data_IF_461615494966
#
_entry.id   IF_461615494966
#
_cell.length_a   1.000
_cell.length_b   1.000
_cell.length_c   1.000
_cell.angle_alpha   90.00
_cell.angle_beta   90.00
_cell.angle_gamma   90.00
#
_symmetry.space_group_name_H-M   'P 1'
#
loop_
_entity.id
_entity.type
_entity.pdbx_description
1 polymer ?
#
# COMPACT_ATOMS: atom_id res chain seq x y z
N UNK A 1 -13.27 12.69 11.33
CA UNK A 1 -13.99 12.04 10.41
C UNK A 1 -13.98 10.45 9.97
N UNK A 2 -14.33 9.58 10.31
CA UNK A 2 -14.43 8.17 10.00
C UNK A 2 -15.10 8.06 8.79
N UNK A 3 -14.56 7.27 7.41
CA UNK A 3 -14.92 6.84 6.38
C UNK A 3 -15.51 4.97 6.60
N UNK A 4 -16.32 4.82 6.37
CA UNK A 4 -17.30 3.49 6.90
C UNK A 4 -17.12 2.88 5.15
N UNK A 5 -16.23 1.81 5.17
CA UNK A 5 -16.35 1.00 3.73
C UNK A 5 -17.93 0.87 3.43
N UNK A 6 -17.86 0.30 2.52
CA UNK A 6 -19.14 -0.70 2.08
C UNK A 6 -18.62 -2.20 2.50
N UNK A 7 -19.65 -3.09 1.74
CA UNK A 7 -19.07 -4.46 1.63
C UNK A 7 -18.07 -4.81 0.89
N UNK A 8 -17.99 -4.43 -0.40
CA UNK A 8 -16.83 -4.79 -1.31
C UNK A 8 -15.46 -4.35 -1.26
N UNK A 9 -15.60 -3.28 -0.46
CA UNK A 9 -14.18 -2.59 0.02
C UNK A 9 -13.58 -2.86 1.20
N UNK A 10 -14.73 -3.37 1.96
CA UNK A 10 -14.22 -4.74 3.05
C UNK A 10 -13.77 -5.56 2.86
N UNK A 11 -14.33 -6.44 2.09
CA UNK A 11 -13.48 -7.56 1.40
C UNK A 11 -12.30 -7.73 0.80
N UNK A 12 -12.11 -6.22 -0.36
CA UNK A 12 -11.15 -6.41 -0.63
C UNK A 12 -10.03 -5.73 0.39
N UNK A 13 -10.28 -5.25 1.40
CA UNK A 13 -9.32 -4.83 2.79
C UNK A 13 -8.64 -6.10 3.42
N UNK A 14 -10.04 -7.18 3.67
CA UNK A 14 -9.55 -8.23 4.24
C UNK A 14 -8.80 -9.07 3.74
N UNK A 15 -9.14 -9.48 2.07
CA UNK A 15 -8.71 -10.31 0.67
C UNK A 15 -6.86 -9.25 0.79
N UNK A 16 -6.26 -8.48 1.39
CA UNK A 16 -5.16 -7.44 1.14
C UNK A 16 -4.53 -8.52 2.86
N UNK A 17 -5.48 -8.27 3.62
CA UNK A 17 -4.55 -8.53 4.69
C UNK A 17 -4.23 -10.09 4.62
N UNK A 18 -5.05 -10.76 4.32
CA UNK A 18 -4.93 -12.19 3.72
C UNK A 18 -3.52 -12.62 2.78
N UNK A 19 -3.69 -11.88 1.78
CA UNK A 19 -2.43 -11.93 0.87
C UNK A 19 -0.90 -11.26 1.62
N UNK A 20 -1.13 -10.41 2.93
CA UNK A 20 -0.08 -10.25 3.21
C UNK A 20 0.56 -10.49 4.98
N UNK A 21 0.64 -11.61 5.40
CA UNK A 21 0.72 -12.47 6.26
C UNK A 21 2.15 -12.31 7.11
N UNK A 22 3.00 -12.34 5.74
CA UNK A 22 4.54 -12.83 6.47
C UNK A 22 5.27 -10.83 6.72
N UNK A 23 5.65 -11.14 8.26
CA UNK A 23 5.69 -9.93 8.61
C UNK A 23 7.35 -8.88 7.76
N UNK A 24 7.95 -10.00 7.28
CA UNK A 24 8.92 -8.78 6.54
C UNK A 24 8.19 -8.53 4.92
N UNK A 25 7.28 -9.03 4.54
CA UNK A 25 6.07 -8.49 3.77
C UNK A 25 5.47 -7.24 3.66
N UNK A 26 5.12 -7.31 5.14
CA UNK A 26 3.82 -6.22 6.06
C UNK A 26 5.44 -5.02 6.40
N UNK A 27 6.11 -5.56 6.45
CA UNK A 27 7.76 -4.38 6.63
C UNK A 27 7.79 -3.49 5.40
N UNK A 28 8.37 -4.21 4.17
CA UNK A 28 8.28 -3.84 3.27
C UNK A 28 7.55 -2.71 2.51
N UNK A 29 6.44 -3.65 2.74
CA UNK A 29 4.63 -2.43 2.38
C UNK A 29 4.74 -1.36 3.25
N UNK A 30 4.83 -1.97 4.23
CA UNK A 30 4.64 -0.14 5.53
C UNK A 30 6.07 0.76 5.29
N UNK A 31 7.12 0.37 4.75
CA UNK A 31 7.88 1.43 3.78
C UNK A 31 8.04 2.30 2.86
N UNK A 32 7.87 0.84 1.84
CA UNK A 32 7.32 0.98 0.35
C UNK A 32 6.04 1.96 0.04
N UNK A 33 4.95 1.73 0.73
CA UNK A 33 3.88 2.68 0.44
C UNK A 33 3.86 3.99 0.44
N UNK A 34 4.27 4.51 1.82
CA UNK A 34 4.71 5.81 2.08
C UNK A 34 5.63 6.37 1.24
N UNK A 35 6.78 6.12 0.58
CA UNK A 35 7.87 6.19 -0.12
C UNK A 35 6.50 6.04 -1.78
N UNK A 36 6.20 5.52 -2.12
CA UNK A 36 5.22 5.71 -3.18
C UNK A 36 4.42 6.68 -3.14
N UNK A 37 3.94 7.05 -2.27
CA UNK A 37 2.56 7.73 -2.08
C UNK A 37 3.32 9.17 -2.13
N UNK A 38 4.71 9.39 -1.39
CA UNK A 38 5.23 10.49 -1.00
C UNK A 38 5.82 11.31 -2.32
N UNK A 39 5.68 9.97 -3.45
CA UNK A 39 6.79 9.88 -4.89
C UNK A 39 6.00 11.38 -5.82
N UNK A 40 4.48 10.95 -5.39
CA UNK A 40 3.56 11.49 -6.35
C UNK A 40 3.57 12.91 -6.59
N UNK A 41 3.44 13.54 -4.92
CA UNK A 41 3.31 15.27 -5.37
C UNK A 41 4.95 15.64 -5.63
N UNK A 42 6.08 15.15 -5.09
CA UNK A 42 7.20 15.44 -5.02
C UNK A 42 7.46 15.58 -7.00
N UNK A 43 7.18 14.70 -8.16
CA UNK A 43 7.05 14.34 -8.81
C UNK A 43 6.34 15.46 -9.63
N UNK A 44 5.19 16.63 -9.52
CA UNK A 44 4.83 17.12 -9.99
C UNK A 44 5.78 18.58 -10.38
N UNK A 45 6.75 18.78 -9.89
CA UNK A 45 7.78 19.53 -10.09
C UNK A 45 9.17 19.51 -10.93
N UNK A 46 9.58 19.86 -11.85
CA UNK A 46 11.21 19.66 -12.25
C UNK A 46 12.21 19.76 -11.30
N UNK A 47 11.84 20.55 -9.99
CA UNK A 47 12.55 20.33 -8.88
C UNK A 47 12.60 18.90 -8.03
N UNK A 48 11.27 19.19 -8.32
CA UNK A 48 11.35 17.63 -7.18
C UNK A 48 11.45 16.32 -8.21
N UNK A 49 11.56 16.16 -9.19
CA UNK A 49 11.52 15.17 -10.05
C UNK A 49 12.64 14.18 -9.57
N UNK A 50 13.70 14.37 -9.93
CA UNK A 50 15.10 13.51 -8.66
C UNK A 50 15.11 13.05 -7.73
N UNK A 51 14.25 13.82 -7.49
CA UNK A 51 13.83 12.87 -5.47
C UNK A 51 12.69 12.19 -5.72
N UNK A 52 11.69 12.30 -6.44
CA UNK A 52 10.59 11.43 -6.83
C UNK A 52 10.96 10.39 -7.40
N UNK A 53 11.60 9.91 -8.66
CA UNK A 53 12.22 8.90 -9.26
C UNK A 53 12.42 8.07 -8.47
N UNK A 54 13.59 8.19 -7.83
CA UNK A 54 14.21 7.01 -6.50
C UNK A 54 13.48 6.69 -5.76
N UNK A 55 12.95 7.54 -5.11
CA UNK A 55 11.62 7.31 -3.81
C UNK A 55 10.31 6.01 -4.34
N UNK A 56 10.03 6.45 -5.56
CA UNK A 56 9.10 6.08 -6.64
C UNK A 56 9.47 4.38 -6.94
N UNK A 57 11.03 3.93 -7.67
CA UNK A 57 11.29 3.38 -7.97
C UNK A 57 12.00 2.17 -6.62
N UNK A 58 12.98 2.95 -5.32
CA UNK A 58 12.99 2.16 -3.96
C UNK A 58 11.41 1.93 -3.48
N UNK A 59 10.43 2.45 -3.49
CA UNK A 59 9.39 2.39 -3.03
C UNK A 59 8.85 0.79 -3.39
N UNK A 60 8.27 1.19 -4.90
CA UNK A 60 8.08 -0.12 -5.49
C UNK A 60 8.94 -1.50 -5.40
N UNK A 61 10.04 -0.99 -5.51
CA UNK A 61 11.51 -2.28 -5.21
C UNK A 61 11.38 -3.10 -3.49
N UNK A 62 10.82 -2.64 -2.69
CA UNK A 62 10.41 -2.69 -1.28
C UNK A 62 8.95 -4.04 -1.94
N UNK A 63 8.41 -3.00 -2.27
CA UNK A 63 6.70 -4.19 -2.08
C UNK A 63 7.05 -5.45 -3.10
N UNK A 64 8.05 -5.60 -4.18
CA UNK A 64 8.20 -6.64 -5.07
C UNK A 64 9.34 -7.65 -3.86
N UNK A 65 10.37 -7.24 -3.08
CA UNK A 65 10.90 -7.72 -2.11
C UNK A 65 10.08 -8.57 -1.37
N UNK A 66 9.03 -7.86 -0.66
CA UNK A 66 7.82 -8.22 0.38
C UNK A 66 7.49 -9.67 -0.27
N UNK A 67 6.67 -9.20 -1.12
CA UNK A 67 6.05 -10.30 -1.88
C UNK A 67 6.90 -11.57 -2.44
N UNK A 68 7.89 -11.32 -2.60
CA UNK A 68 9.05 -12.54 -3.37
C UNK A 68 9.07 -13.08 -1.77
N UNK A 69 9.21 -12.69 -0.44
CA UNK A 69 9.67 -13.28 0.62
C UNK A 69 8.03 -14.13 1.42
N UNK A 70 6.68 -13.53 1.05
CA UNK A 70 5.35 -13.81 0.74
C UNK A 70 5.17 -14.87 0.18
N UNK A 71 6.01 -15.15 -1.03
CA UNK A 71 5.47 -16.08 -1.78
C UNK A 71 4.09 -16.19 -2.80
N UNK A 72 3.27 -15.52 -2.37
CA UNK A 72 2.02 -15.02 -3.47
C UNK A 72 2.39 -14.12 -3.96
N UNK A 73 2.07 -13.97 -5.12
CA UNK A 73 1.57 -12.79 -6.31
C UNK A 73 1.14 -11.28 -5.61
N UNK A 74 1.58 -10.36 -6.25
CA UNK A 74 0.43 -9.28 -5.26
C UNK A 74 -0.69 -8.77 -5.96
N UNK A 75 -1.63 -8.98 -5.08
CA UNK A 75 -3.10 -8.80 -5.07
C UNK A 75 -3.49 -7.45 -6.20
N UNK A 76 -2.57 -6.44 -6.59
CA UNK A 76 -3.10 -5.78 -7.58
C UNK A 76 -2.86 -6.67 -9.29
N UNK A 77 -2.26 -7.52 -9.43
CA UNK A 77 -2.18 -8.01 -10.68
C UNK A 77 -3.85 -9.02 -10.92
N UNK A 78 -4.53 -9.14 -9.92
CA UNK A 78 -6.01 -9.72 -9.76
C UNK A 78 -6.85 -8.24 -9.88
N UNK A 79 -6.61 -7.36 -8.92
CA UNK A 79 -7.85 -6.29 -9.24
C UNK A 79 -6.32 -5.08 -8.51
N UNK A 80 -6.66 -4.49 -9.58
CA UNK A 80 -5.63 -2.70 -9.40
C UNK A 80 -6.35 -1.71 -8.30
N UNK A 81 -7.78 -2.29 -7.40
CA UNK A 81 -8.15 -1.61 -6.88
C UNK A 81 -7.40 -1.83 -5.39
N UNK A 82 -6.94 -2.88 -5.21
CA UNK A 82 -5.60 -3.23 -4.17
C UNK A 82 -4.69 -2.34 -3.94
N UNK A 83 -4.05 -1.70 -4.92
CA UNK A 83 -3.16 -0.30 -4.84
C UNK A 83 -3.79 0.70 -4.16
N UNK A 84 -4.81 0.68 -4.03
CA UNK A 84 -5.51 2.05 -3.10
C UNK A 84 -6.08 1.48 -1.76
N UNK A 85 -6.30 -0.14 -1.97
CA UNK A 85 -6.35 -0.71 -0.77
C UNK A 85 -5.34 -0.84 0.42
N UNK A 86 -4.32 -0.78 -0.42
CA UNK A 86 -2.57 -1.32 0.31
C UNK A 86 -2.63 0.23 0.69
N UNK A 87 -2.74 1.41 0.45
CA UNK A 87 -2.69 2.90 1.30
C UNK A 87 -3.74 2.92 2.18
N UNK A 88 -5.05 2.59 2.04
CA UNK A 88 -5.90 2.42 3.31
C UNK A 88 -5.71 1.26 4.46
N UNK A 89 -4.78 0.16 3.97
CA UNK A 89 -3.89 -0.58 4.99
C UNK A 89 -2.92 0.20 6.04
N UNK A 90 -1.99 0.95 5.02
CA UNK A 90 -0.84 1.41 5.71
C UNK A 90 -1.30 2.50 6.75
N UNK A 91 -2.81 3.07 6.79
CA UNK A 91 -3.27 3.98 7.67
C UNK A 91 -3.57 3.57 8.86
N UNK A 92 -4.03 2.09 8.77
CA UNK A 92 -4.17 1.36 10.03
C UNK A 92 -3.44 0.95 10.81
N UNK A 93 -2.19 0.42 9.48
CA UNK A 93 -1.18 -0.16 10.74
C UNK A 93 -0.11 1.09 11.15
N UNK A 94 -0.43 2.27 10.66
CA UNK A 94 0.17 3.58 11.59
C UNK A 94 -0.74 3.70 12.51
N UNK A 95 -1.61 3.28 12.72
CA UNK A 95 -2.59 3.80 13.70
C UNK A 95 -3.44 5.17 13.73
N UNK A 96 -3.65 4.91 12.39
CA UNK A 96 -4.60 6.42 11.49
C UNK A 96 -6.20 5.64 11.78
N UNK A 97 -7.26 5.39 12.18
CA UNK A 97 -8.53 4.91 12.41
C UNK A 97 -9.59 5.77 11.65
N UNK A 98 -8.62 6.31 10.53
CA UNK A 98 -9.85 6.80 9.54
C UNK A 98 -10.81 5.80 8.39
N UNK A 99 -10.49 4.88 8.61
CA UNK A 99 -11.62 3.66 7.79
C UNK A 99 -11.97 2.61 8.84
N UNK A 100 -13.28 2.32 8.49
CA UNK A 100 -14.13 1.85 9.64
C UNK A 100 -14.57 0.49 8.04
N UNK A 101 -14.35 -0.64 8.67
CA UNK A 101 -15.42 -1.69 7.48
C UNK A 101 -16.60 -2.02 7.95
N UNK A 102 -17.36 -2.31 7.46
CA UNK A 102 -19.01 -2.45 7.27
C UNK A 102 -19.29 -3.39 8.38
N UNK A 103 -18.73 -4.33 8.27
CA UNK A 103 -18.97 -5.25 9.54
C UNK A 103 -17.82 -5.01 10.47
#
# INVERSE_FOLDING_TARGET
MKITLNEEWTDLLEQYKDDHQDPRNQFCHSVGIPMIAASLPLGVSIIGLPLAIPLFGVGWGLQFIGHFFEGKKPSFVDDKRQLLVGAAWWTQKIGLKFIQTAR
#
